data_IF_890843394697
#
_entry.id   IF_890843394697
#
_cell.length_a   1.000
_cell.length_b   1.000
_cell.length_c   1.000
_cell.angle_alpha   90.00
_cell.angle_beta   90.00
_cell.angle_gamma   90.00
#
_symmetry.space_group_name_H-M   'P 1'
#
loop_
_entity.id
_entity.type
_entity.pdbx_description
1 polymer ?
#
# COMPACT_ATOMS: atom_id res chain seq x y z
N UNK A 1 -10.40 -12.54 25.50
CA UNK A 1 -8.87 -12.73 25.38
C UNK A 1 -8.59 -11.08 24.40
N UNK A 2 -8.20 -9.98 25.02
CA UNK A 2 -6.99 -8.63 24.25
C UNK A 2 -6.43 -8.73 23.52
N UNK A 3 -6.34 -8.48 22.28
CA UNK A 3 -5.17 -8.71 21.26
C UNK A 3 -4.62 -7.84 20.54
N UNK A 4 -3.52 -6.56 20.84
CA UNK A 4 -2.91 -5.79 19.82
C UNK A 4 -2.16 -6.25 18.55
N UNK A 5 -1.97 -5.84 18.00
CA UNK A 5 -1.88 -5.86 16.22
C UNK A 5 -1.12 -4.58 15.97
N UNK A 6 0.03 -4.57 15.23
CA UNK A 6 0.75 -4.09 15.02
C UNK A 6 2.06 -4.70 13.85
N UNK A 7 2.14 -3.77 12.87
CA UNK A 7 3.06 -4.45 12.06
C UNK A 7 4.25 -4.61 12.59
N UNK A 8 4.95 -5.83 11.72
CA UNK A 8 6.22 -6.29 12.20
C UNK A 8 7.82 -5.47 12.06
N UNK A 9 7.38 -4.80 11.02
CA UNK A 9 8.60 -3.64 11.14
C UNK A 9 8.25 -2.16 11.26
N UNK A 10 8.11 -1.45 12.14
CA UNK A 10 8.17 0.00 12.00
C UNK A 10 9.29 1.35 11.77
N UNK A 11 9.87 1.22 10.56
CA UNK A 11 10.26 2.62 10.38
C UNK A 11 10.51 3.65 10.40
N UNK A 12 10.14 4.84 11.35
CA UNK A 12 9.76 6.28 11.37
C UNK A 12 10.66 7.42 11.93
N UNK A 13 10.52 8.45 11.66
CA UNK A 13 11.41 9.57 12.57
C UNK A 13 11.76 10.35 10.86
N UNK A 14 12.49 11.36 11.15
CA UNK A 14 13.29 12.15 10.20
C UNK A 14 14.11 11.35 9.08
N UNK A 15 13.33 11.26 7.59
CA UNK A 15 14.24 10.70 6.66
C UNK A 15 14.23 9.00 6.39
N UNK A 16 13.20 8.57 7.54
CA UNK A 16 12.81 7.20 7.46
C UNK A 16 12.79 6.40 6.00
N UNK A 17 12.09 7.42 4.97
CA UNK A 17 11.32 6.89 3.48
C UNK A 17 13.01 6.87 2.97
N UNK A 18 14.02 7.64 3.39
CA UNK A 18 15.49 7.10 2.40
C UNK A 18 16.11 6.46 3.33
N UNK A 19 15.97 5.94 4.48
CA UNK A 19 16.78 5.40 4.98
C UNK A 19 16.29 3.72 5.16
N UNK A 20 15.27 3.44 4.75
CA UNK A 20 14.75 1.86 4.69
C UNK A 20 15.21 1.65 3.17
N UNK A 21 15.39 0.16 3.59
CA UNK A 21 15.84 -0.46 2.34
C UNK A 21 14.71 -1.37 2.01
N UNK A 22 14.57 -1.20 0.49
CA UNK A 22 13.17 -1.47 -0.39
C UNK A 22 13.71 -2.64 -1.09
N UNK A 23 12.62 -4.09 -0.77
CA UNK A 23 13.24 -5.22 -2.21
C UNK A 23 12.95 -4.59 -3.47
N UNK A 24 13.66 -5.01 -4.68
CA UNK A 24 13.44 -5.09 -5.74
C UNK A 24 12.74 -5.78 -6.34
N UNK A 25 11.87 -5.30 -7.67
CA UNK A 25 10.34 -6.03 -8.18
C UNK A 25 9.60 -5.16 -7.15
N UNK A 26 9.59 -4.39 -6.69
CA UNK A 26 8.21 -3.68 -6.51
C UNK A 26 7.29 -3.42 -7.18
N UNK A 27 5.84 -3.27 -6.94
CA UNK A 27 4.93 -2.84 -7.47
C UNK A 27 4.50 -1.55 -6.10
N UNK A 28 4.96 -0.81 -6.70
CA UNK A 28 4.51 0.98 -6.04
C UNK A 28 2.90 1.43 -6.70
N UNK A 29 1.93 1.62 -5.44
CA UNK A 29 0.80 2.00 -5.61
C UNK A 29 0.08 3.21 -4.92
N UNK A 30 0.04 4.24 -5.95
CA UNK A 30 -0.03 5.47 -5.66
C UNK A 30 -1.61 6.25 -6.23
N UNK A 31 -2.18 7.31 -5.45
CA UNK A 31 -3.25 8.15 -5.92
C UNK A 31 -2.48 9.66 -6.10
N UNK A 32 -1.30 9.75 -6.29
CA UNK A 32 -0.55 11.05 -6.51
C UNK A 32 -0.11 11.13 -7.66
N UNK A 33 -0.08 12.37 -8.36
CA UNK A 33 0.40 12.78 -9.27
C UNK A 33 2.45 12.42 -9.94
N UNK A 34 2.62 11.81 -11.18
CA UNK A 34 3.96 11.64 -10.78
C UNK A 34 4.84 12.72 -10.46
N UNK A 35 4.64 13.93 -10.42
CA UNK A 35 5.47 15.26 -10.31
C UNK A 35 5.69 15.05 -8.99
N UNK A 36 4.61 14.34 -8.36
CA UNK A 36 5.15 14.19 -6.69
C UNK A 36 5.59 13.32 -5.63
N UNK A 37 4.82 11.83 -6.74
CA UNK A 37 5.44 10.64 -6.36
C UNK A 37 7.14 9.96 -6.99
N UNK A 38 7.34 10.67 -7.92
CA UNK A 38 8.83 10.84 -8.43
C UNK A 38 9.27 11.39 -7.48
N UNK A 39 9.32 12.28 -6.89
CA UNK A 39 10.53 13.05 -5.79
C UNK A 39 10.45 12.13 -4.59
N UNK A 40 9.04 11.57 -4.42
CA UNK A 40 9.21 10.35 -2.79
C UNK A 40 9.92 9.36 -3.62
N UNK A 41 9.58 8.26 -4.97
CA UNK A 41 10.13 7.58 -5.49
C UNK A 41 12.16 7.52 -5.52
N UNK A 42 12.26 8.85 -5.56
CA UNK A 42 13.41 9.19 -5.71
C UNK A 42 14.52 9.78 -4.61
N UNK A 43 13.43 9.75 -3.50
CA UNK A 43 13.91 9.80 -2.24
C UNK A 43 14.06 8.59 -1.48
N UNK A 44 13.31 7.58 -1.82
CA UNK A 44 12.93 5.99 -1.17
C UNK A 44 14.36 5.33 -2.12
N UNK A 45 15.14 6.00 -2.48
CA UNK A 45 16.06 5.34 -3.31
C UNK A 45 16.05 4.23 -4.22
N UNK A 46 14.62 3.65 -4.38
CA UNK A 46 13.60 2.38 -4.37
C UNK A 46 14.16 2.08 -6.06
N UNK A 47 14.89 0.47 -6.32
CA UNK A 47 14.99 0.59 -7.81
C UNK A 47 14.36 -0.83 -8.46
N UNK A 48 14.49 -0.99 -9.82
CA UNK A 48 14.15 -1.79 -10.16
C UNK A 48 12.25 -1.94 -9.94
N UNK A 49 11.66 -0.87 -9.98
CA UNK A 49 10.25 -1.26 -9.49
C UNK A 49 9.29 -0.71 -10.42
N UNK A 50 7.52 -1.76 -10.11
CA UNK A 50 6.74 -1.09 -11.13
C UNK A 50 5.45 -0.02 -10.34
N UNK A 51 5.41 0.97 -11.32
CA UNK A 51 4.20 1.94 -10.76
C UNK A 51 3.06 1.69 -11.21
N UNK A 52 2.03 1.94 -10.17
CA UNK A 52 0.41 1.64 -10.50
C UNK A 52 -0.16 3.34 -9.71
N UNK A 53 -0.23 4.48 -10.59
CA UNK A 53 -0.49 5.62 -10.11
C UNK A 53 -1.71 5.90 -10.94
N UNK A 54 -2.71 5.11 -11.09
CA UNK A 54 -4.09 5.42 -11.46
C UNK A 54 -5.30 4.94 -10.38
N UNK A 55 -5.20 4.68 -9.37
CA UNK A 55 -5.89 4.37 -8.31
C UNK A 55 -6.51 5.94 -8.16
N UNK A 56 -7.55 5.81 -8.13
CA UNK A 56 -8.79 7.19 -7.76
C UNK A 56 -8.76 6.94 -5.96
N UNK A 57 -9.49 8.60 -5.33
CA UNK A 57 -9.96 8.68 -4.10
C UNK A 57 -11.04 7.56 -3.72
N UNK A 58 -11.14 7.16 -3.06
CA UNK A 58 -12.05 6.35 -2.54
C UNK A 58 -12.41 4.62 -3.24
N UNK A 59 -11.27 4.10 -3.34
CA UNK A 59 -11.14 2.85 -4.23
C UNK A 59 -12.17 2.18 -3.99
N UNK A 60 -12.55 0.88 -5.11
CA UNK A 60 -13.75 -0.40 -5.49
C UNK A 60 -13.55 -1.56 -5.07
N UNK A 61 -13.78 -2.08 -5.34
CA UNK A 61 -12.71 -3.69 -5.75
C UNK A 61 -12.59 -3.60 -6.76
N UNK A 62 -13.28 -3.08 -7.72
CA UNK A 62 -12.61 -3.14 -9.28
C UNK A 62 -11.71 -2.62 -9.18
N UNK A 63 -11.51 -1.39 -8.87
CA UNK A 63 -9.63 -0.87 -8.97
C UNK A 63 -8.97 -1.94 -7.92
N UNK A 64 -9.51 -2.78 -7.53
CA UNK A 64 -8.04 -4.07 -6.64
C UNK A 64 -7.86 -4.61 -7.82
N UNK A 65 -9.27 -5.41 -8.14
CA UNK A 65 -9.55 -6.71 -8.80
C UNK A 65 -8.83 -6.30 -10.77
N UNK A 66 -8.56 -4.87 -10.71
CA UNK A 66 -7.66 -4.26 -12.19
C UNK A 66 -6.30 -4.16 -12.03
N UNK A 67 -5.56 -3.69 -10.38
CA UNK A 67 -4.40 -3.70 -9.92
C UNK A 67 -3.70 -5.39 -10.18
N UNK A 68 -4.74 -5.83 -9.59
CA UNK A 68 -4.63 -7.73 -9.66
C UNK A 68 -4.41 -8.52 -10.91
N UNK A 69 -5.54 -8.00 -11.75
CA UNK A 69 -5.15 -8.83 -13.14
C UNK A 69 -4.18 -8.58 -13.93
N UNK A 70 -3.23 -7.06 -13.72
CA UNK A 70 -2.15 -5.99 -15.01
C UNK A 70 -0.86 -6.77 -14.12
N UNK A 71 -0.98 -7.26 -12.32
CA UNK A 71 0.47 -7.24 -11.87
C UNK A 71 0.92 -8.86 -11.62
N UNK A 72 -0.60 -9.33 -11.56
CA UNK A 72 -0.61 -10.84 -11.19
C UNK A 72 0.88 -11.99 -11.63
N UNK A 73 0.61 -11.38 -13.06
CA UNK A 73 1.16 -12.78 -14.41
C UNK A 73 3.35 -11.70 -14.05
N UNK A 74 3.65 -10.38 -13.66
CA UNK A 74 4.87 -9.93 -13.51
C UNK A 74 4.98 -10.10 -12.09
N UNK A 75 4.47 -10.92 -11.47
CA UNK A 75 5.28 -11.51 -10.40
C UNK A 75 6.02 -10.30 -9.31
N UNK A 76 5.27 -9.53 -8.82
CA UNK A 76 6.20 -8.46 -7.55
C UNK A 76 6.93 -9.14 -6.46
N UNK A 77 7.97 -8.57 -5.98
CA UNK A 77 8.49 -9.17 -5.07
C UNK A 77 7.59 -8.81 -3.52
N UNK A 78 7.28 -7.50 -3.58
CA UNK A 78 6.13 -6.87 -2.73
C UNK A 78 5.48 -5.21 -3.16
N UNK A 79 4.23 -5.44 -2.56
CA UNK A 79 3.29 -4.67 -2.63
C UNK A 79 3.82 -3.28 -1.46
N UNK A 80 3.64 -1.97 -2.30
CA UNK A 80 4.18 -1.08 -1.70
C UNK A 80 2.99 0.37 -2.39
N UNK A 81 2.06 0.62 -0.97
CA UNK A 81 0.97 1.62 -0.85
C UNK A 81 1.90 2.78 -0.30
N UNK A 82 2.02 3.71 -1.24
CA UNK A 82 2.25 4.81 -1.13
C UNK A 82 1.49 6.06 -0.97
N UNK A 83 1.25 7.25 -0.30
CA UNK A 83 0.55 8.38 0.00
C UNK A 83 -0.64 8.19 1.05
N UNK A 84 -1.94 8.23 1.04
CA UNK A 84 -3.27 8.12 1.66
C UNK A 84 -3.91 6.80 2.10
N UNK A 85 -4.97 7.06 2.81
CA UNK A 85 -5.50 5.30 2.63
C UNK A 85 -5.84 4.66 1.25
N UNK A 86 -6.71 5.96 0.31
CA UNK A 86 -6.98 5.10 -0.54
C UNK A 86 -5.90 4.05 -1.39
N UNK A 87 -4.77 4.60 -1.54
CA UNK A 87 -3.88 3.72 -1.80
C UNK A 87 -3.46 2.55 -1.17
N UNK A 88 -2.68 2.85 -0.20
CA UNK A 88 -3.27 1.40 1.20
C UNK A 88 -4.23 0.88 1.54
N UNK A 89 -5.69 1.23 0.66
CA UNK A 89 -6.45 0.13 0.78
C UNK A 89 -6.33 -0.95 -0.05
N UNK A 90 -6.07 -0.12 -1.44
CA UNK A 90 -5.43 -1.07 -2.75
C UNK A 90 -4.70 -2.21 -2.08
N UNK A 91 -3.32 -1.63 -2.11
CA UNK A 91 -2.61 -2.60 -1.53
C UNK A 91 -3.06 -3.82 -0.69
N UNK A 92 -3.77 -3.26 0.69
CA UNK A 92 -3.75 -4.01 1.98
C UNK A 92 -4.82 -5.24 1.25
N UNK A 93 -5.65 -5.14 0.12
CA UNK A 93 -6.36 -6.14 -0.27
C UNK A 93 -5.65 -7.15 -1.80
N UNK A 94 -5.16 -6.20 -2.47
CA UNK A 94 -4.44 -6.88 -3.67
C UNK A 94 -3.59 -7.99 -3.24
N UNK A 95 -2.53 -7.28 -1.98
CA UNK A 95 -1.33 -8.07 -1.21
C UNK A 95 -1.92 -9.23 -1.04
N UNK A 96 -2.21 -10.11 -0.16
CA UNK A 96 -3.11 -10.92 0.04
C UNK A 96 -3.06 -12.00 -1.13
N UNK A 97 -3.93 -11.70 -2.11
CA UNK A 97 -4.35 -11.87 -2.93
C UNK A 97 -3.48 -12.69 -3.70
N UNK A 98 -2.60 -11.38 -4.24
CA UNK A 98 -1.19 -12.27 -4.95
C UNK A 98 -0.21 -12.40 -3.67
N UNK A 99 -0.54 -12.96 -3.16
CA UNK A 99 0.27 -13.92 -2.23
C UNK A 99 1.69 -13.60 -1.95
N UNK A 100 1.82 -11.57 -1.64
CA UNK A 100 2.48 -11.12 -1.52
C UNK A 100 2.83 -9.97 0.11
N UNK A 101 4.10 -9.82 0.88
CA UNK A 101 4.26 -9.21 1.67
C UNK A 101 3.94 -7.68 1.32
N UNK A 102 3.37 -7.21 2.07
CA UNK A 102 2.99 -5.10 1.86
C UNK A 102 3.60 -4.20 2.71
N UNK A 103 4.29 -3.11 2.49
CA UNK A 103 4.61 -2.31 2.93
C UNK A 103 4.13 -1.00 2.28
N UNK A 104 3.38 -0.31 3.74
CA UNK A 104 2.25 0.98 3.42
C UNK A 104 3.38 1.70 4.25
N UNK A 105 3.40 3.14 3.23
CA UNK A 105 3.96 4.36 3.95
C UNK A 105 2.96 5.83 3.38
N UNK A 106 2.53 6.15 4.80
CA UNK A 106 1.95 7.23 4.69
C UNK A 106 2.02 8.63 4.17
N UNK A 107 1.48 9.71 3.33
CA UNK A 107 2.04 10.85 3.17
C UNK A 107 1.02 12.09 3.54
N UNK A 108 0.36 11.53 4.77
CA UNK A 108 -1.19 12.28 5.16
C UNK A 108 -1.33 12.01 6.59
N UNK A 109 -1.29 13.17 7.18
CA UNK A 109 -1.33 12.96 8.73
C UNK A 109 -2.67 12.85 9.12
N UNK A 110 -3.91 11.67 8.81
CA UNK A 110 -4.71 10.77 8.74
C UNK A 110 -5.19 9.56 9.45
N UNK A 111 -5.57 9.06 8.46
CA UNK A 111 -6.38 7.52 8.60
C UNK A 111 -5.90 6.22 9.71
N UNK A 112 -3.93 6.21 9.60
CA UNK A 112 -3.59 5.60 10.26
C UNK A 112 -3.75 3.96 9.70
N UNK A 113 -3.84 4.37 8.49
CA UNK A 113 -4.24 3.05 7.45
C UNK A 113 -2.77 2.28 7.76
N UNK A 114 -1.61 2.72 7.42
CA UNK A 114 -0.37 1.74 7.52
C UNK A 114 -0.99 0.84 8.81
N UNK A 115 -1.08 1.32 10.04
CA UNK A 115 -1.15 0.51 11.33
C UNK A 115 -2.35 -0.38 11.69
N UNK A 116 -3.30 -0.52 10.80
CA UNK A 116 -4.86 -1.21 11.02
C UNK A 116 -4.89 -2.61 9.73
N UNK A 117 -5.74 -3.31 10.45
CA UNK A 117 -6.16 -4.22 10.00
C UNK A 117 -7.71 -3.79 9.24
N UNK A 118 -8.05 -2.68 9.30
CA UNK A 118 -8.97 -2.15 8.15
C UNK A 118 -8.70 -1.62 6.57
N UNK A 119 -9.42 -2.29 6.08
CA UNK A 119 -9.49 -2.16 4.78
C UNK A 119 -10.87 -1.05 4.54
N UNK A 120 -10.83 -0.14 3.79
CA UNK A 120 -12.08 0.40 3.27
C UNK A 120 -12.13 0.59 1.28
N UNK A 121 -13.09 -0.37 1.22
CA UNK A 121 -13.68 -0.44 -0.58
C UNK A 121 -14.84 -0.27 -0.42
N UNK A 122 -15.37 0.32 -1.91
CA UNK A 122 -16.72 0.77 -2.38
C UNK A 122 -16.95 -0.77 -3.49
N UNK A 123 -18.11 -1.13 -2.84
CA UNK A 123 -18.64 -2.54 -3.48
C UNK A 123 -20.13 -1.83 -3.49
N UNK A 124 -20.57 -2.08 -5.39
CA UNK A 124 -21.59 -1.64 -5.45
C UNK A 124 -22.06 -0.22 -5.35
N UNK A 125 -21.01 0.20 -5.55
CA UNK A 125 -21.03 2.21 -5.36
C UNK A 125 -20.93 2.21 -3.38
N UNK A 126 -20.84 1.35 -2.99
CA UNK A 126 -20.91 1.55 -1.39
C UNK A 126 -20.25 1.25 -0.75
N UNK A 127 -19.40 2.30 0.01
CA UNK A 127 -18.23 2.07 0.85
C UNK A 127 -18.72 1.19 1.94
N UNK A 128 -17.98 0.25 2.51
CA UNK A 128 -17.72 -0.63 3.20
C UNK A 128 -16.07 -0.82 3.56
N UNK A 129 -16.06 -0.95 5.10
CA UNK A 129 -15.19 -1.14 5.85
C UNK A 129 -15.15 -2.56 6.07
N UNK A 130 -14.13 -3.24 6.00
CA UNK A 130 -13.37 -4.93 6.00
C UNK A 130 -12.30 -5.14 7.06
N UNK A 131 -12.22 -5.54 7.88
CA UNK A 131 -11.35 -6.09 9.42
C UNK A 131 -11.00 -7.55 8.95
N UNK A 132 -9.74 -7.50 8.54
CA UNK A 132 -9.23 -9.09 8.47
C UNK A 132 -7.90 -8.62 8.83
N UNK A 133 -7.31 -9.50 9.75
CA UNK A 133 -5.86 -9.72 10.08
C UNK A 133 -4.87 -9.79 8.92
N UNK A 134 -5.19 -10.38 7.69
CA UNK A 134 -4.39 -10.31 6.34
C UNK A 134 -3.93 -8.87 5.96
N UNK A 135 -4.83 -8.00 6.50
CA UNK A 135 -4.63 -6.26 6.12
C UNK A 135 -3.52 -5.76 6.94
N UNK A 136 -3.23 -6.60 7.71
CA UNK A 136 -2.22 -5.19 8.41
C UNK A 136 -1.00 -5.62 7.74
N UNK A 137 -0.13 -4.18 7.79
CA UNK A 137 1.08 -4.20 7.14
C UNK A 137 2.23 -4.91 7.73
N UNK A 138 3.16 -5.57 6.67
CA UNK A 138 4.46 -6.25 6.96
C UNK A 138 5.40 -5.29 7.34
N UNK A 139 5.71 -3.75 6.97
CA UNK A 139 6.27 -2.90 7.30
C UNK A 139 5.72 -1.77 7.14
N UNK A 140 5.62 -1.13 7.68
CA UNK A 140 5.47 0.62 7.67
C UNK A 140 6.23 1.15 7.93
N UNK A 141 6.04 2.69 7.13
CA UNK A 141 7.46 3.49 7.18
C UNK A 141 6.95 4.99 7.02
#
# INVERSE_FOLDING_TARGET
MHTIRIPKVINFGENALGETEYPKNALVVTTVPPALSDKWLAKMGIQDYMLYDQVKPEPSIDDVNTVISKFKDKNPSVLIGLGGGSSMDVVKYAAPELKKEKILIPTTFGTGAEMTTYCVLKFDGKKKLLREDRFLADMAV
#
